data_IF_233377824199
#
_entry.id   IF_233377824199
#
_cell.length_a   1.000
_cell.length_b   1.000
_cell.length_c   1.000
_cell.angle_alpha   90.00
_cell.angle_beta   90.00
_cell.angle_gamma   90.00
#
_symmetry.space_group_name_H-M   'P 1'
#
loop_
_entity.id
_entity.type
_entity.pdbx_description
1 polymer ?
#
# COMPACT_ATOMS: atom_id res chain seq x y z
N UNK A 1 42.76 36.60 15.96
CA UNK A 1 42.08 36.72 14.59
C UNK A 1 41.76 34.80 13.98
N UNK A 2 40.40 34.73 14.05
CA UNK A 2 39.82 33.88 12.85
C UNK A 2 39.92 32.59 13.58
N UNK A 3 38.50 32.17 14.06
CA UNK A 3 37.63 30.74 14.30
C UNK A 3 37.68 30.30 12.87
N UNK A 4 37.70 29.10 12.74
CA UNK A 4 36.37 28.08 11.96
C UNK A 4 37.28 26.62 12.02
N UNK A 5 36.28 25.49 12.98
CA UNK A 5 35.57 24.23 12.93
C UNK A 5 35.54 24.05 11.71
N UNK A 6 36.48 23.39 11.20
CA UNK A 6 35.56 21.84 9.68
C UNK A 6 35.13 20.42 10.98
N UNK A 7 34.06 20.86 11.18
CA UNK A 7 33.09 19.63 11.31
C UNK A 7 32.74 18.71 9.88
N UNK A 8 32.95 17.96 9.51
CA UNK A 8 32.62 17.09 8.42
C UNK A 8 31.65 16.14 8.73
N UNK A 9 30.25 16.56 8.18
CA UNK A 9 28.94 15.99 8.50
C UNK A 9 28.94 14.84 7.75
N UNK A 10 28.59 13.78 8.95
CA UNK A 10 28.90 12.19 8.63
C UNK A 10 27.42 12.15 9.46
N UNK A 11 25.99 12.60 8.84
CA UNK A 11 25.17 11.56 8.98
C UNK A 11 23.88 11.20 7.86
N UNK A 12 24.48 10.87 6.92
CA UNK A 12 23.63 10.16 6.00
C UNK A 12 23.58 8.69 5.86
N UNK A 13 24.17 7.64 6.64
CA UNK A 13 23.61 6.44 6.78
C UNK A 13 23.06 6.35 7.72
N UNK A 14 22.12 7.24 9.08
CA UNK A 14 20.83 6.79 9.97
C UNK A 14 19.66 6.85 9.23
N UNK A 15 19.41 7.88 8.18
CA UNK A 15 17.95 7.61 7.66
C UNK A 15 17.59 6.75 6.81
N UNK A 16 18.62 5.70 6.47
CA UNK A 16 17.74 4.66 5.49
C UNK A 16 17.59 3.77 6.38
N UNK A 17 18.05 3.79 7.61
CA UNK A 17 17.13 2.47 8.91
C UNK A 17 16.16 2.68 9.42
N UNK A 18 15.77 3.68 9.61
CA UNK A 18 14.51 4.18 10.54
C UNK A 18 13.55 4.11 9.18
N UNK A 19 14.04 4.46 7.74
CA UNK A 19 12.87 4.08 6.78
C UNK A 19 12.27 3.17 6.54
N UNK A 20 13.21 1.84 6.72
CA UNK A 20 12.77 0.68 6.44
C UNK A 20 12.14 0.14 7.62
N UNK A 21 12.55 0.21 8.86
CA UNK A 21 11.51 -0.33 9.73
C UNK A 21 10.10 0.11 10.11
N UNK A 22 10.02 1.38 9.88
CA UNK A 22 8.73 2.34 9.58
C UNK A 22 7.83 1.61 8.41
N UNK A 23 8.19 1.07 6.96
CA UNK A 23 7.57 0.55 6.51
C UNK A 23 7.21 -0.76 6.71
N UNK A 24 8.30 -1.83 7.37
CA UNK A 24 7.63 -3.39 7.67
C UNK A 24 6.19 -2.96 8.92
N UNK A 25 6.23 -2.14 9.16
CA UNK A 25 5.15 -1.75 10.51
C UNK A 25 3.55 -1.23 9.82
N UNK A 26 3.75 -0.56 8.29
CA UNK A 26 3.02 -0.06 7.52
C UNK A 26 1.95 -0.73 7.16
N UNK A 27 0.22 -0.78 7.44
CA UNK A 27 -0.53 -1.41 6.95
C UNK A 27 -0.38 -0.82 4.67
N UNK A 28 0.20 0.20 5.02
CA UNK A 28 0.56 -0.51 2.89
C UNK A 28 1.81 0.48 2.74
N UNK A 29 2.96 -0.87 3.15
CA UNK A 29 4.10 -0.72 2.51
C UNK A 29 4.69 -0.54 1.43
N UNK A 30 5.48 0.46 1.09
CA UNK A 30 5.93 1.02 0.09
C UNK A 30 7.38 0.00 -0.50
N UNK A 31 7.64 -1.12 -0.43
CA UNK A 31 9.06 -1.61 0.08
C UNK A 31 9.32 -2.04 -1.34
N UNK A 32 10.74 -1.25 -2.54
CA UNK A 32 11.44 -2.02 -3.67
C UNK A 32 11.74 -3.32 -3.10
N UNK A 33 11.15 -4.30 -4.35
CA UNK A 33 11.33 -5.57 -4.70
C UNK A 33 10.04 -6.01 -3.83
N UNK A 34 9.31 -5.98 -2.96
CA UNK A 34 8.24 -6.61 -2.46
C UNK A 34 7.00 -7.30 -3.38
N UNK A 35 6.79 -8.10 -3.29
CA UNK A 35 5.82 -8.98 -3.82
C UNK A 35 4.67 -9.89 -3.26
N UNK A 36 3.75 -9.87 -3.91
CA UNK A 36 2.70 -10.81 -2.88
C UNK A 36 1.43 -11.62 -4.01
N UNK A 37 1.24 -12.49 -3.90
CA UNK A 37 0.03 -13.30 -5.00
C UNK A 37 -1.16 -12.71 -4.55
N UNK A 38 -2.47 -12.34 -4.81
CA UNK A 38 -3.59 -12.31 -4.89
C UNK A 38 -4.53 -12.80 -5.96
N UNK A 39 -5.58 -13.39 -5.52
CA UNK A 39 -7.11 -13.44 -6.03
C UNK A 39 -7.37 -11.70 -6.45
N UNK A 40 -7.98 -12.35 -7.75
CA UNK A 40 -9.03 -11.61 -8.07
C UNK A 40 -10.56 -11.90 -8.77
N UNK A 41 -11.27 -12.32 -7.81
CA UNK A 41 -12.75 -12.85 -8.43
C UNK A 41 -11.66 -14.62 -8.43
N UNK A 42 -11.82 -14.71 -10.30
CA UNK A 42 -11.66 -16.17 -10.54
C UNK A 42 -10.11 -16.08 -11.17
N UNK A 43 -9.78 -14.84 -10.95
CA UNK A 43 -8.06 -14.55 -12.02
C UNK A 43 -6.85 -14.85 -10.46
N UNK A 44 -5.86 -14.39 -10.64
CA UNK A 44 -4.89 -14.02 -10.10
C UNK A 44 -4.02 -13.31 -10.55
N UNK A 45 -2.94 -12.42 -9.81
CA UNK A 45 -2.42 -11.45 -9.60
C UNK A 45 -1.22 -11.12 -8.96
N UNK A 46 0.03 -10.65 -9.26
CA UNK A 46 0.83 -10.69 -8.50
C UNK A 46 1.43 -9.24 -9.00
N UNK A 47 1.09 -8.41 -7.60
CA UNK A 47 1.45 -7.31 -6.96
C UNK A 47 2.97 -7.17 -7.20
N UNK A 48 3.56 -6.24 -7.34
CA UNK A 48 5.43 -5.97 -7.38
C UNK A 48 5.46 -4.28 -7.43
N UNK A 49 6.04 -4.20 -6.37
CA UNK A 49 6.49 -2.85 -6.11
C UNK A 49 8.34 -3.01 -6.64
N UNK A 50 8.29 -1.90 -7.98
CA UNK A 50 8.96 -1.96 -8.67
C UNK A 50 10.12 -0.81 -8.12
N UNK A 51 10.38 0.09 -9.19
CA UNK A 51 11.35 1.05 -8.49
C UNK A 51 10.68 2.26 -8.73
N UNK A 52 11.30 3.86 -8.60
CA UNK A 52 10.32 5.10 -8.49
C UNK A 52 10.25 5.38 -9.86
N UNK A 53 9.22 6.19 -10.37
CA UNK A 53 9.24 7.06 -11.21
C UNK A 53 8.87 8.92 -10.87
N UNK A 54 9.36 9.32 -11.78
CA UNK A 54 9.09 11.28 -11.57
C UNK A 54 7.71 11.29 -12.02
N UNK A 55 6.72 11.42 -11.70
CA UNK A 55 5.63 12.00 -12.00
C UNK A 55 4.88 13.28 -11.33
N UNK A 56 4.38 14.40 -12.73
CA UNK A 56 4.02 15.73 -11.60
C UNK A 56 5.02 16.30 -11.07
N UNK A 57 6.19 16.25 -11.25
CA UNK A 57 7.41 16.45 -10.53
C UNK A 57 8.20 16.07 -9.24
N UNK A 58 6.89 14.80 -8.79
CA UNK A 58 7.26 14.20 -8.06
C UNK A 58 7.29 12.87 -7.46
N UNK A 59 8.48 12.43 -6.83
CA UNK A 59 9.01 11.12 -7.15
C UNK A 59 7.65 9.99 -6.37
N UNK A 60 7.58 8.98 -7.39
CA UNK A 60 6.72 7.61 -7.06
C UNK A 60 7.07 6.52 -7.30
N UNK A 61 6.93 5.41 -6.23
CA UNK A 61 6.97 4.15 -5.88
C UNK A 61 6.14 3.61 -7.40
N UNK A 62 6.12 2.63 -8.21
CA UNK A 62 5.75 2.21 -9.36
C UNK A 62 5.28 0.46 -8.70
N UNK A 63 3.99 0.76 -8.85
CA UNK A 63 3.68 -0.72 -8.33
C UNK A 63 2.80 -1.51 -9.43
N UNK A 64 3.11 -2.84 -9.98
CA UNK A 64 2.61 -3.83 -10.95
C UNK A 64 1.87 -4.71 -10.81
N UNK A 65 0.58 -4.36 -11.12
CA UNK A 65 -0.32 -6.06 -10.95
C UNK A 65 -0.45 -6.36 -12.01
N UNK A 66 0.52 -7.85 -12.18
CA UNK A 66 0.52 -8.75 -13.06
C UNK A 66 -0.55 -9.79 -13.36
N UNK A 67 -1.56 -9.78 -14.19
CA UNK A 67 -2.28 -10.70 -14.77
C UNK A 67 -1.80 -11.54 -15.47
N UNK A 68 -1.68 -13.06 -15.37
CA UNK A 68 -1.17 -13.69 -16.80
C UNK A 68 -2.38 -13.75 -17.63
N UNK A 69 -1.91 -14.60 -18.83
CA UNK A 69 -0.58 -14.63 -19.16
C UNK A 69 -0.02 -13.11 -19.41
N UNK A 70 -0.61 -11.66 -20.12
CA UNK A 70 0.54 -10.81 -20.18
C UNK A 70 -0.26 -9.42 -19.60
N UNK A 71 -1.60 -9.18 -19.10
CA UNK A 71 -2.43 -7.67 -19.00
C UNK A 71 -1.27 -7.58 -17.46
N UNK A 72 -0.74 -6.15 -17.51
CA UNK A 72 -0.58 -5.27 -16.45
C UNK A 72 -1.13 -3.95 -16.15
N UNK A 73 -1.57 -3.84 -14.87
CA UNK A 73 -1.91 -2.70 -14.67
C UNK A 73 -0.63 -1.82 -13.46
N UNK A 74 -0.39 -0.77 -14.08
CA UNK A 74 0.82 0.45 -13.05
C UNK A 74 -0.43 0.93 -12.27
N UNK A 75 0.19 1.50 -10.97
CA UNK A 75 -0.05 1.99 -9.82
C UNK A 75 0.86 2.47 -9.78
N UNK A 76 0.68 4.08 -9.26
CA UNK A 76 2.17 5.00 -8.80
C UNK A 76 1.58 5.40 -7.34
N UNK A 77 2.39 5.04 -6.54
CA UNK A 77 2.18 5.76 -4.77
C UNK A 77 2.86 6.31 -4.25
N UNK A 78 2.58 7.50 -3.49
CA UNK A 78 4.05 7.66 -3.18
C UNK A 78 3.38 8.27 -1.60
N UNK A 79 4.52 8.29 -0.75
CA UNK A 79 4.27 8.83 0.48
C UNK A 79 4.68 9.72 1.21
N UNK A 80 3.45 10.78 1.45
CA UNK A 80 3.44 12.50 1.87
C UNK A 80 2.76 12.86 2.85
N UNK A 81 3.70 12.47 4.56
CA UNK A 81 3.10 13.55 5.51
C UNK A 81 1.92 12.47 6.14
N UNK A 82 2.41 11.37 6.29
CA UNK A 82 1.23 10.39 6.74
C UNK A 82 0.52 9.98 5.87
N UNK A 83 0.11 10.59 4.44
CA UNK A 83 -0.84 9.92 3.71
C UNK A 83 -0.10 9.45 2.34
N UNK A 84 -0.54 8.32 1.70
CA UNK A 84 -0.06 7.78 0.46
C UNK A 84 -1.30 8.48 -0.30
N UNK A 85 -0.63 9.30 -1.54
CA UNK A 85 -1.27 9.60 -2.29
C UNK A 85 -1.26 8.48 -3.95
N UNK A 86 -2.18 8.35 -4.52
CA UNK A 86 -2.28 7.47 -5.83
C UNK A 86 -2.12 8.99 -6.82
N UNK A 87 -1.30 8.78 -7.94
CA UNK A 87 -1.09 9.35 -9.01
C UNK A 87 -1.94 9.32 -10.23
N UNK A 88 -2.94 10.50 -10.64
CA UNK A 88 -4.06 9.61 -11.71
C UNK A 88 -3.50 10.52 -12.78
N UNK A 89 -3.08 9.14 -14.12
CA UNK A 89 -2.33 9.58 -15.11
C UNK A 89 -3.23 10.31 -16.00
N UNK A 90 -4.16 9.80 -15.76
CA UNK A 90 -5.01 10.50 -16.76
C UNK A 90 -5.72 12.06 -16.86
N UNK A 91 -6.06 12.50 -15.45
CA UNK A 91 -6.27 13.75 -14.96
C UNK A 91 -4.63 14.64 -14.41
N UNK A 92 -3.53 13.98 -14.26
CA UNK A 92 -2.33 14.96 -13.73
C UNK A 92 -2.76 15.03 -12.55
N UNK A 93 -3.34 14.00 -11.73
CA UNK A 93 -3.61 14.95 -10.70
C UNK A 93 -2.85 14.01 -9.01
N UNK A 94 -2.68 14.25 -8.06
CA UNK A 94 -2.27 13.88 -6.62
C UNK A 94 -3.49 13.46 -5.73
N UNK A 95 -3.85 12.08 -5.31
CA UNK A 95 -5.48 11.80 -4.96
C UNK A 95 -4.90 11.25 -3.61
N UNK A 96 -5.43 11.36 -2.65
CA UNK A 96 -5.43 10.80 -1.34
C UNK A 96 -5.53 9.17 -1.46
N UNK A 97 -5.14 8.41 -1.02
CA UNK A 97 -5.55 6.88 -1.55
C UNK A 97 -6.01 6.33 0.12
N UNK A 98 -4.69 6.16 1.13
CA UNK A 98 -4.83 5.58 1.97
C UNK A 98 -3.89 6.56 3.22
N UNK A 99 -4.30 6.52 4.73
CA UNK A 99 -3.61 6.94 5.61
C UNK A 99 -2.33 6.25 6.21
N UNK A 100 -1.82 6.52 6.52
CA UNK A 100 -0.34 5.59 7.32
C UNK A 100 -0.16 5.30 9.09
N UNK A 101 -1.00 6.71 9.76
CA UNK A 101 -1.64 6.49 10.49
C UNK A 101 -2.76 5.93 11.11
N UNK A 102 -3.62 4.78 11.18
CA UNK A 102 -5.25 4.98 10.85
C UNK A 102 -5.50 4.88 11.99
N UNK A 103 -6.64 5.94 12.03
CA UNK A 103 -7.53 6.12 13.10
C UNK A 103 -8.85 5.49 13.04
N UNK A 104 -9.68 4.91 13.77
CA UNK A 104 -11.35 4.85 13.27
C UNK A 104 -11.87 5.64 13.53
N UNK A 105 -13.02 5.27 11.84
CA UNK A 105 -13.79 6.79 11.72
C UNK A 105 -13.24 7.77 10.85
N UNK A 106 -11.85 7.87 10.59
CA UNK A 106 -10.91 8.51 9.53
C UNK A 106 -11.15 8.03 8.21
N UNK A 107 -11.76 9.01 7.22
CA UNK A 107 -11.89 9.14 6.10
C UNK A 107 -10.77 9.86 5.05
N UNK A 108 -10.33 8.68 4.38
CA UNK A 108 -9.02 9.48 3.30
C UNK A 108 -9.27 8.67 2.33
N UNK A 109 -9.20 9.74 1.14
CA UNK A 109 -9.74 9.64 -0.40
C UNK A 109 -11.04 8.90 -0.05
N UNK A 110 -11.45 7.84 -0.95
CA UNK A 110 -12.78 7.10 -0.78
C UNK A 110 -12.99 6.31 0.69
N UNK A 111 -11.70 5.76 1.68
CA UNK A 111 -11.61 5.07 1.94
C UNK A 111 -11.95 5.43 3.73
N UNK A 112 -13.00 5.05 4.63
CA UNK A 112 -12.93 5.22 5.78
C UNK A 112 -12.84 3.75 6.80
N UNK A 113 -11.64 4.12 7.91
CA UNK A 113 -11.38 2.94 8.57
C UNK A 113 -12.37 2.76 9.68
N UNK A 114 -12.80 1.67 9.78
CA UNK A 114 -13.79 1.03 9.81
C UNK A 114 -13.35 -0.23 11.62
N UNK A 115 -12.49 -1.07 11.55
CA UNK A 115 -11.85 -1.45 12.27
C UNK A 115 -10.18 -1.71 12.42
N UNK A 116 -9.81 -2.16 13.77
CA UNK A 116 -8.56 -2.42 13.79
C UNK A 116 -8.68 -3.59 14.63
N UNK A 117 -7.47 -4.61 14.06
CA UNK A 117 -6.98 -5.77 15.05
C UNK A 117 -8.10 -7.24 14.01
N UNK A 118 -8.63 -6.71 13.38
CA UNK A 118 -9.72 -7.35 12.71
C UNK A 118 -9.18 -8.93 12.63
N UNK A 119 -10.10 -9.78 12.13
CA UNK A 119 -9.68 -11.20 12.09
C UNK A 119 -10.77 -11.84 10.37
N UNK A 120 -10.20 -12.35 9.55
CA UNK A 120 -10.83 -12.66 8.71
C UNK A 120 -10.73 -14.15 8.14
N UNK A 121 -11.67 -15.19 7.79
CA UNK A 121 -11.44 -16.18 7.63
C UNK A 121 -11.14 -16.19 5.70
N UNK A 122 -10.10 -16.98 5.23
CA UNK A 122 -9.94 -17.07 3.70
C UNK A 122 -10.29 -18.73 3.50
N UNK A 123 -9.87 -19.03 2.31
CA UNK A 123 -9.58 -19.87 1.39
C UNK A 123 -8.05 -20.46 2.02
N UNK A 124 -7.34 -19.88 2.30
CA UNK A 124 -5.52 -19.98 2.67
C UNK A 124 -5.66 -19.86 3.79
N UNK A 125 -6.62 -19.74 4.87
CA UNK A 125 -6.83 -19.83 6.12
C UNK A 125 -7.31 -18.33 6.84
N UNK A 126 -7.11 -18.55 8.22
CA UNK A 126 -7.09 -17.27 9.28
C UNK A 126 -6.07 -16.12 9.33
N UNK A 127 -6.29 -15.03 8.62
CA UNK A 127 -5.94 -13.88 8.66
C UNK A 127 -6.49 -13.25 10.02
N UNK A 128 -5.18 -12.24 11.32
CA UNK A 128 -5.34 -11.95 12.00
C UNK A 128 -4.74 -10.13 11.66
N UNK A 129 -5.13 -9.53 12.64
CA UNK A 129 -4.44 -8.36 13.28
C UNK A 129 -4.62 -7.25 11.90
N UNK A 130 -5.94 -7.49 11.41
CA UNK A 130 -5.96 -6.50 10.41
C UNK A 130 -6.92 -5.32 10.45
N UNK A 131 -6.17 -4.04 9.07
CA UNK A 131 -6.62 -3.18 9.29
C UNK A 131 -8.12 -3.34 8.29
N UNK A 132 -9.52 -2.98 8.62
CA UNK A 132 -10.61 -2.48 8.29
C UNK A 132 -10.65 -1.40 7.34
N UNK A 133 -11.03 -1.59 6.13
CA UNK A 133 -11.22 -0.19 5.25
C UNK A 133 -12.95 -0.04 4.56
N UNK A 134 -13.87 0.76 4.92
CA UNK A 134 -15.10 0.51 3.79
C UNK A 134 -14.70 1.82 2.45
N UNK A 135 -14.66 0.98 1.66
CA UNK A 135 -14.65 1.84 0.19
C UNK A 135 -16.01 2.31 -0.39
N UNK A 136 -15.99 3.70 -0.40
CA UNK A 136 -17.31 4.23 -0.97
C UNK A 136 -17.01 4.91 -2.48
N UNK A 137 -17.09 4.27 -3.51
CA UNK A 137 -17.32 5.02 -5.00
C UNK A 137 -18.03 6.01 -5.34
N UNK A 138 -17.22 7.32 -5.83
CA UNK A 138 -18.58 8.23 -6.48
C UNK A 138 -19.68 8.02 -7.57
N UNK A 139 -19.55 6.33 -8.14
CA UNK A 139 -20.84 5.10 -8.83
C UNK A 139 -21.72 4.85 -7.91
N UNK A 140 -21.43 4.84 -6.58
CA UNK A 140 -22.31 4.62 -5.55
C UNK A 140 -21.83 2.81 -5.34
N UNK A 141 -20.87 2.19 -5.77
CA UNK A 141 -19.83 0.85 -5.44
C UNK A 141 -19.30 1.09 -4.10
N UNK A 142 -19.42 -0.03 -3.55
CA UNK A 142 -18.37 -0.05 -2.16
C UNK A 142 -18.52 -1.87 -1.79
N UNK A 143 -16.69 -1.59 -1.65
CA UNK A 143 -16.30 -2.93 -1.19
C UNK A 143 -15.57 -2.46 0.37
N UNK A 144 -15.56 -3.25 1.20
CA UNK A 144 -14.32 -4.14 2.04
C UNK A 144 -12.81 -4.22 1.43
N UNK A 145 -11.80 -3.26 2.60
CA UNK A 145 -10.36 -3.71 2.13
C UNK A 145 -10.35 -4.12 3.84
N UNK A 146 -9.43 -5.16 3.49
CA UNK A 146 -8.42 -5.46 4.64
C UNK A 146 -7.03 -5.50 4.37
N UNK A 147 -6.42 -4.87 5.19
CA UNK A 147 -4.60 -4.68 5.10
C UNK A 147 -4.29 -5.23 6.37
N UNK A 148 -2.96 -6.06 5.92
CA UNK A 148 -2.11 -6.48 7.38
C UNK A 148 -0.50 -5.53 7.00
N UNK A 149 -0.46 -5.15 8.26
CA UNK A 149 0.92 -4.45 8.12
C UNK A 149 2.01 -5.28 7.71
N UNK A 150 3.07 -4.80 7.28
CA UNK A 150 4.08 -5.30 6.50
C UNK A 150 3.69 -6.12 5.32
N UNK A 151 2.58 -6.25 4.71
CA UNK A 151 1.99 -6.52 3.42
C UNK A 151 0.87 -5.96 2.54
N UNK A 152 0.42 -5.03 3.33
CA UNK A 152 -0.47 -3.90 2.48
C UNK A 152 -2.47 -4.89 2.32
N UNK A 153 -2.82 -4.38 0.87
CA UNK A 153 -3.75 -5.64 0.89
C UNK A 153 -3.84 -6.81 0.78
N UNK A 154 -4.73 -7.24 1.97
CA UNK A 154 -4.57 -8.85 1.49
C UNK A 154 -6.03 -9.53 1.31
N UNK A 155 -7.24 -8.42 1.78
CA UNK A 155 -8.15 -9.42 0.89
C UNK A 155 -9.13 -8.14 0.54
N UNK A 156 -10.53 -8.63 -0.18
CA UNK A 156 -11.28 -7.41 -0.10
C UNK A 156 -12.71 -8.46 -0.39
N UNK A 157 -13.65 -7.58 0.28
CA UNK A 157 -15.34 -8.15 -0.15
C UNK A 157 -15.95 -7.38 -0.79
N UNK A 158 -16.68 -7.41 -1.58
CA UNK A 158 -17.72 -6.64 -2.41
C UNK A 158 -19.14 -7.88 -2.01
N UNK A 159 -20.28 -6.90 -2.02
CA UNK A 159 -21.38 -7.34 -0.85
C UNK A 159 -21.57 -8.21 -0.49
N UNK A 160 -20.46 -8.72 1.09
CA UNK A 160 -20.33 -9.45 1.64
C UNK A 160 -19.36 -11.11 1.08
N UNK A 161 -19.18 -10.79 -0.54
CA UNK A 161 -18.49 -12.14 -0.73
C UNK A 161 -16.88 -11.64 -1.33
N UNK A 162 -16.12 -12.47 -0.39
CA UNK A 162 -15.00 -12.60 -0.53
C UNK A 162 -14.48 -12.85 -2.05
N UNK A 163 -13.76 -11.63 -3.06
CA UNK A 163 -13.60 -11.42 -4.07
C UNK A 163 -11.93 -11.45 -4.52
N UNK A 164 -11.27 -11.28 -2.87
CA UNK A 164 -9.52 -10.81 -3.25
C UNK A 164 -8.99 -11.65 -2.29
N UNK A 165 -8.38 -12.31 -1.82
CA UNK A 165 -7.31 -12.34 -0.87
C UNK A 165 -6.08 -13.13 -1.40
N UNK A 166 -5.00 -12.64 -0.42
CA UNK A 166 -3.97 -12.94 -0.30
C UNK A 166 -3.41 -14.47 -0.37
N UNK A 167 -2.15 -15.22 -1.29
CA UNK A 167 -1.87 -16.52 -1.50
C UNK A 167 -0.27 -16.06 -0.90
N UNK A 168 -0.25 -16.96 0.01
CA UNK A 168 1.38 -16.81 0.42
C UNK A 168 2.05 -17.73 -0.75
N UNK A 169 3.62 -17.04 -1.08
CA UNK A 169 3.86 -17.64 -1.84
C UNK A 169 4.48 -19.35 -1.62
N UNK A 170 4.19 -20.30 -1.63
CA UNK A 170 4.48 -21.51 -1.36
C UNK A 170 6.47 -21.64 -1.40
N UNK A 171 6.91 -21.52 0.01
CA UNK A 171 8.22 -21.41 0.17
C UNK A 171 8.85 -22.96 -0.36
N UNK A 172 9.31 -22.92 -1.71
CA UNK A 172 10.01 -24.00 -1.97
C UNK A 172 10.99 -24.61 -1.51
#
# INVERSE_FOLDING_TARGET
MKIRFLIILVTFTTIRMASQNSEQGSFYPLIKGQSKTLTWYKDKYREVIKDTVTLGGEIYNHIAQIFPPKNTIDIYLRNSNDTIYFYNTVKKTHMPFFGIRPVVGETIGNGTIVEVEAKLKTPKGKLTDLLVVEMNYSNGAQDTRYYKKGLGLVAVKNKNKLICYYIADETK
#
